data_IF_861660752333
#
_entry.id   IF_861660752333
#
_cell.length_a   1.000
_cell.length_b   1.000
_cell.length_c   1.000
_cell.angle_alpha   90.00
_cell.angle_beta   90.00
_cell.angle_gamma   90.00
#
_symmetry.space_group_name_H-M   'P 1'
#
loop_
_entity.id
_entity.type
_entity.pdbx_description
1 polymer ?
#
# COMPACT_ATOMS: atom_id res chain seq x y z
N UNK A 1 -23.20 -35.73 -75.49
CA UNK A 1 -23.86 -34.69 -75.05
C UNK A 1 -22.87 -35.15 -73.38
N UNK A 2 -21.74 -34.23 -73.03
CA UNK A 2 -21.42 -34.23 -71.84
C UNK A 2 -21.23 -32.80 -71.13
N UNK A 3 -21.66 -32.76 -70.12
CA UNK A 3 -21.64 -31.46 -69.58
C UNK A 3 -21.13 -30.78 -68.40
N UNK A 4 -20.00 -30.44 -68.68
CA UNK A 4 -19.15 -29.80 -67.61
C UNK A 4 -19.42 -29.16 -66.49
N UNK A 5 -19.37 -29.62 -65.17
CA UNK A 5 -20.08 -29.14 -64.04
C UNK A 5 -18.42 -28.16 -63.82
N UNK A 6 -19.02 -26.46 -63.95
CA UNK A 6 -17.48 -25.84 -63.33
C UNK A 6 -18.05 -25.16 -62.00
N UNK A 7 -17.31 -26.13 -61.02
CA UNK A 7 -16.51 -25.50 -59.56
C UNK A 7 -16.07 -24.29 -59.50
N UNK A 8 -17.17 -23.47 -59.14
CA UNK A 8 -16.85 -22.06 -58.74
C UNK A 8 -15.83 -22.25 -57.25
N UNK A 9 -14.59 -22.14 -56.88
CA UNK A 9 -14.27 -21.33 -55.93
C UNK A 9 -13.76 -19.99 -55.10
N UNK A 10 -14.56 -20.02 -54.38
CA UNK A 10 -14.36 -18.85 -53.82
C UNK A 10 -13.31 -18.66 -53.51
N UNK A 11 -12.87 -17.55 -52.73
CA UNK A 11 -11.92 -17.37 -52.39
C UNK A 11 -12.25 -16.89 -50.59
N UNK A 12 -11.28 -17.33 -50.21
CA UNK A 12 -11.08 -17.39 -48.58
C UNK A 12 -10.83 -16.19 -48.42
N UNK A 13 -10.99 -14.87 -47.81
CA UNK A 13 -10.54 -14.05 -47.28
C UNK A 13 -9.96 -13.66 -45.72
N UNK A 14 -8.43 -14.26 -45.31
CA UNK A 14 -8.48 -13.91 -44.38
C UNK A 14 -8.67 -12.82 -43.63
N UNK A 15 -9.35 -12.30 -43.01
CA UNK A 15 -9.33 -11.38 -41.89
C UNK A 15 -8.16 -11.68 -40.64
N UNK A 16 -7.03 -10.80 -41.03
CA UNK A 16 -6.47 -10.29 -39.94
C UNK A 16 -6.93 -9.42 -38.99
N UNK A 17 -7.32 -10.03 -37.78
CA UNK A 17 -7.79 -9.20 -36.50
C UNK A 17 -6.44 -8.48 -36.08
N UNK A 18 -5.91 -7.70 -36.27
CA UNK A 18 -5.11 -6.77 -35.30
C UNK A 18 -5.79 -6.82 -34.07
N UNK A 19 -4.58 -7.80 -33.22
CA UNK A 19 -4.72 -7.41 -31.65
C UNK A 19 -4.25 -5.76 -31.67
N UNK A 20 -4.82 -4.89 -31.05
CA UNK A 20 -4.74 -3.55 -30.97
C UNK A 20 -4.02 -3.52 -29.30
N UNK A 21 -2.96 -3.88 -28.97
CA UNK A 21 -2.65 -3.74 -27.65
C UNK A 21 -2.48 -2.17 -27.51
N UNK A 22 -3.42 -2.05 -26.47
CA UNK A 22 -3.25 -1.05 -25.48
C UNK A 22 -1.62 -0.89 -24.68
N UNK A 23 -0.67 0.12 -25.45
CA UNK A 23 0.78 0.29 -25.17
C UNK A 23 -0.02 1.10 -24.07
N UNK A 24 -0.16 0.62 -22.40
CA UNK A 24 -0.15 1.55 -21.41
C UNK A 24 1.39 2.09 -21.46
N UNK A 25 1.25 2.96 -21.64
CA UNK A 25 2.46 4.26 -21.57
C UNK A 25 2.96 4.50 -20.17
N UNK A 26 4.27 3.78 -20.20
CA UNK A 26 4.63 3.87 -18.81
C UNK A 26 4.51 5.18 -17.96
N UNK A 27 4.62 5.23 -16.66
CA UNK A 27 4.20 6.53 -16.00
C UNK A 27 5.49 7.53 -16.57
N UNK A 28 5.22 8.69 -17.10
CA UNK A 28 6.03 9.55 -17.13
C UNK A 28 7.32 9.65 -15.73
N UNK A 29 8.30 10.04 -15.97
CA UNK A 29 9.30 10.43 -14.98
C UNK A 29 8.70 11.73 -14.02
N UNK A 30 8.53 12.35 -15.33
CA UNK A 30 7.96 13.52 -14.92
C UNK A 30 6.70 13.89 -14.64
N UNK A 31 6.08 13.30 -14.13
CA UNK A 31 4.54 13.12 -13.40
C UNK A 31 4.66 13.81 -12.25
N UNK A 32 4.14 15.20 -12.05
CA UNK A 32 3.87 16.19 -10.81
C UNK A 32 3.38 15.21 -9.92
N UNK A 33 2.69 14.46 -10.19
CA UNK A 33 2.10 13.74 -8.96
C UNK A 33 2.78 12.51 -8.21
N UNK A 34 3.15 12.72 -7.18
CA UNK A 34 4.00 11.18 -6.04
C UNK A 34 2.88 10.75 -5.97
N UNK A 35 3.34 9.25 -6.35
CA UNK A 35 2.42 8.29 -6.11
C UNK A 35 2.21 8.51 -3.87
N UNK A 36 0.59 7.40 -4.13
CA UNK A 36 0.28 7.68 -2.64
C UNK A 36 0.12 6.70 -2.27
N UNK A 37 0.39 6.01 -1.23
CA UNK A 37 -0.07 4.88 -0.24
C UNK A 37 -0.65 4.76 0.78
N UNK A 38 -2.08 4.71 0.91
CA UNK A 38 -2.87 4.67 1.59
C UNK A 38 -3.21 3.27 2.68
N UNK A 39 -2.61 3.42 3.65
CA UNK A 39 -2.60 2.40 5.11
C UNK A 39 -3.52 2.24 5.93
N UNK A 40 -4.20 1.35 5.60
CA UNK A 40 -5.43 1.04 6.70
C UNK A 40 -4.94 0.67 7.90
N UNK A 41 -6.10 0.52 9.01
CA UNK A 41 -5.94 0.54 10.60
C UNK A 41 -6.38 -0.90 10.62
N UNK A 42 -6.52 -0.69 12.30
CA UNK A 42 -6.62 -2.06 12.86
C UNK A 42 -7.95 -2.63 12.30
N UNK A 43 -7.87 -4.08 12.24
CA UNK A 43 -8.73 -4.48 11.33
C UNK A 43 -9.93 -4.32 10.42
N UNK A 44 -9.05 -3.25 9.42
CA UNK A 44 -9.50 -2.28 8.01
C UNK A 44 -8.52 -3.07 6.84
N UNK A 45 -9.59 -2.79 5.58
CA UNK A 45 -9.07 -3.52 4.54
C UNK A 45 -8.86 -1.59 3.67
N UNK A 46 -8.44 -2.27 2.12
CA UNK A 46 -8.17 -0.98 1.41
C UNK A 46 -9.61 -0.33 0.92
N UNK A 47 -10.54 -1.32 1.44
CA UNK A 47 -11.81 -0.19 1.15
C UNK A 47 -12.19 0.76 1.49
N UNK A 48 -11.42 1.18 3.32
CA UNK A 48 -11.29 2.39 3.73
C UNK A 48 -11.44 3.53 3.16
N UNK A 49 -10.18 3.34 2.09
CA UNK A 49 -9.67 4.75 1.60
C UNK A 49 -10.82 4.49 -0.08
N UNK A 50 -11.86 3.80 -0.41
CA UNK A 50 -11.82 4.23 -2.10
C UNK A 50 -12.71 5.47 -1.81
N UNK A 51 -13.04 6.14 -1.22
CA UNK A 51 -13.85 7.28 -1.21
C UNK A 51 -12.82 8.34 -1.38
N UNK A 52 -11.88 8.65 -0.33
CA UNK A 52 -10.38 8.98 -0.79
C UNK A 52 -9.43 8.89 -1.94
N UNK A 53 -9.70 8.13 -2.40
CA UNK A 53 -8.64 7.92 -3.87
C UNK A 53 -9.85 8.35 -4.53
N UNK A 54 -11.18 8.17 -5.04
CA UNK A 54 -11.88 9.22 -5.87
C UNK A 54 -12.09 10.26 -5.68
N UNK A 55 -11.34 11.49 -3.88
CA UNK A 55 -11.44 12.56 -3.99
C UNK A 55 -9.93 13.05 -5.02
N UNK A 56 -8.94 12.13 -4.87
CA UNK A 56 -7.78 12.91 -5.28
C UNK A 56 -8.06 12.45 -7.10
N UNK A 57 -8.71 11.22 -7.52
CA UNK A 57 -8.61 11.59 -9.16
C UNK A 57 -9.71 12.45 -9.25
N UNK A 58 -10.52 13.12 -8.75
CA UNK A 58 -11.94 14.41 -8.81
C UNK A 58 -10.91 15.27 -8.86
N UNK A 59 -9.60 15.36 -8.35
CA UNK A 59 -8.47 16.75 -7.68
C UNK A 59 -7.60 16.72 -8.71
N UNK A 60 -7.47 15.85 -10.15
CA UNK A 60 -6.29 15.27 -11.34
C UNK A 60 -5.32 14.56 -11.00
N UNK A 61 -4.70 13.66 -9.73
CA UNK A 61 -4.34 12.76 -9.14
C UNK A 61 -4.71 11.45 -10.46
N UNK A 62 -3.57 11.15 -10.82
CA UNK A 62 -3.77 9.63 -11.95
C UNK A 62 -3.86 8.27 -11.14
N UNK A 63 -5.24 7.48 -11.44
CA UNK A 63 -5.80 6.69 -11.24
C UNK A 63 -4.34 5.50 -10.54
N UNK A 64 -3.15 5.48 -11.27
CA UNK A 64 -2.21 4.54 -11.11
C UNK A 64 -1.26 4.91 -10.13
N UNK A 65 -1.38 6.09 -9.61
CA UNK A 65 -0.60 6.80 -8.49
C UNK A 65 -1.37 6.53 -7.39
N UNK A 66 -2.13 6.00 -7.20
CA UNK A 66 -3.35 6.16 -5.87
C UNK A 66 -2.93 4.57 -5.33
N UNK A 67 -2.60 3.81 -4.34
CA UNK A 67 -2.29 2.52 -3.58
C UNK A 67 -2.78 2.87 -2.63
N UNK A 68 -3.98 1.80 -2.45
CA UNK A 68 -4.66 1.28 -1.35
C UNK A 68 -4.08 -0.46 -0.92
N UNK A 69 -3.09 -0.21 0.21
CA UNK A 69 -2.50 -1.57 0.62
C UNK A 69 -3.97 -2.27 1.49
N UNK A 70 -3.73 -3.66 1.22
CA UNK A 70 -4.67 -4.78 1.92
C UNK A 70 -3.96 -5.84 2.71
N UNK A 71 -3.60 -5.25 4.00
CA UNK A 71 -2.96 -6.32 4.79
C UNK A 71 -3.70 -7.59 5.12
N UNK A 72 -2.91 -8.63 4.86
CA UNK A 72 -3.14 -10.03 4.88
C UNK A 72 -3.98 -10.31 6.24
N UNK A 73 -3.66 -9.99 6.68
CA UNK A 73 -4.18 -9.73 8.88
C UNK A 73 -3.75 -8.35 9.24
N UNK A 74 -5.09 -7.91 9.24
CA UNK A 74 -5.12 -6.11 9.46
C UNK A 74 -5.13 -6.61 10.82
N UNK A 75 -5.32 -7.19 11.83
CA UNK A 75 -5.28 -7.33 13.50
C UNK A 75 -3.99 -7.40 13.89
N UNK A 76 -4.33 -6.42 14.94
CA UNK A 76 -2.99 -6.48 15.48
C UNK A 76 -3.02 -7.66 16.78
N UNK A 77 -1.92 -7.99 16.79
CA UNK A 77 -1.76 -9.26 18.44
C UNK A 77 -2.26 -8.59 19.39
N UNK A 78 -2.65 -9.45 20.44
CA UNK A 78 -2.89 -8.79 21.96
C UNK A 78 -1.43 -8.48 22.63
N UNK A 79 -0.35 -9.68 22.35
CA UNK A 79 0.65 -8.91 22.56
C UNK A 79 1.66 -9.15 21.59
N UNK A 80 2.55 -8.16 21.50
CA UNK A 80 3.24 -8.64 20.31
C UNK A 80 4.27 -8.90 20.10
N UNK A 81 4.96 -9.83 21.08
CA UNK A 81 5.88 -10.59 20.97
C UNK A 81 5.13 -11.81 20.97
N UNK A 82 4.02 -12.54 21.11
CA UNK A 82 3.52 -13.95 20.97
C UNK A 82 2.90 -13.80 19.85
N UNK A 83 3.27 -15.08 19.22
CA UNK A 83 2.58 -14.98 18.04
C UNK A 83 0.70 -15.88 17.99
N UNK A 84 -0.32 -15.16 16.98
CA UNK A 84 -1.33 -15.17 17.51
C UNK A 84 -2.00 -15.28 15.84
N UNK A 85 -3.05 -16.82 15.84
CA UNK A 85 -3.28 -17.03 14.48
C UNK A 85 -4.46 -15.82 14.08
N UNK A 86 -4.43 -15.51 12.81
CA UNK A 86 -5.19 -14.83 12.37
C UNK A 86 -4.80 -13.06 12.49
N UNK A 87 -3.15 -12.36 13.41
CA UNK A 87 -2.86 -11.36 13.47
C UNK A 87 -1.32 -10.97 13.26
N UNK A 88 -1.27 -9.64 13.38
CA UNK A 88 -0.12 -9.53 12.81
C UNK A 88 0.64 -9.09 13.85
N UNK A 89 1.95 -8.83 13.82
CA UNK A 89 2.80 -8.08 14.84
C UNK A 89 3.02 -6.61 14.13
N UNK A 90 3.88 -6.12 14.97
CA UNK A 90 4.32 -4.79 14.73
C UNK A 90 5.29 -4.50 13.41
N UNK A 91 6.39 -6.06 13.74
CA UNK A 91 7.31 -6.09 12.54
C UNK A 91 6.62 -6.04 11.26
N UNK A 92 5.40 -7.91 11.43
CA UNK A 92 4.57 -7.95 10.13
C UNK A 92 4.24 -7.35 9.04
N UNK A 93 3.61 -6.50 10.39
CA UNK A 93 2.70 -4.85 9.48
C UNK A 93 3.68 -3.80 8.90
N UNK A 94 5.29 -3.52 9.52
CA UNK A 94 5.83 -3.09 8.78
C UNK A 94 7.03 -3.76 7.75
N UNK A 95 6.88 -5.22 7.35
CA UNK A 95 7.65 -5.38 6.71
C UNK A 95 6.92 -5.66 5.29
N UNK A 96 5.06 -6.00 5.46
CA UNK A 96 4.05 -5.66 4.56
C UNK A 96 4.24 -4.37 3.96
N UNK A 97 3.64 -3.54 4.78
CA UNK A 97 3.92 -2.09 4.08
C UNK A 97 5.27 -2.03 2.83
N UNK A 98 6.42 -2.07 3.92
CA UNK A 98 7.79 -2.11 2.99
C UNK A 98 7.77 -2.99 1.69
N UNK A 99 6.97 -3.92 1.66
CA UNK A 99 7.23 -4.74 0.19
C UNK A 99 6.43 -4.15 -0.58
N UNK A 100 4.83 -3.44 -0.02
CA UNK A 100 3.94 -2.71 -0.67
C UNK A 100 4.45 -1.42 -1.53
N UNK A 101 5.39 -0.57 -0.71
CA UNK A 101 6.06 0.60 -1.37
C UNK A 101 7.25 0.03 -2.27
N UNK A 102 7.87 -0.80 -2.27
CA UNK A 102 8.62 -1.30 -3.01
C UNK A 102 8.24 -1.71 -4.86
N UNK A 103 6.75 -2.24 -3.89
CA UNK A 103 6.15 -2.61 -5.70
C UNK A 103 6.28 -1.35 -6.45
N UNK A 104 5.24 -0.16 -5.50
CA UNK A 104 4.76 1.04 -6.11
C UNK A 104 6.03 1.58 -6.83
N UNK A 105 7.22 1.83 -6.19
CA UNK A 105 8.54 2.22 -6.30
C UNK A 105 8.54 1.83 -8.17
N UNK A 106 8.55 0.57 -7.94
CA UNK A 106 9.20 -0.23 -8.98
C UNK A 106 7.84 0.06 -10.36
N UNK A 107 6.86 -0.23 -10.00
CA UNK A 107 5.38 0.23 -10.99
C UNK A 107 5.52 1.59 -11.23
N UNK A 108 5.77 2.67 -10.74
CA UNK A 108 5.50 4.12 -10.93
C UNK A 108 7.03 4.88 -11.40
N UNK A 109 7.90 3.83 -11.06
CA UNK A 109 9.67 4.59 -11.28
C UNK A 109 9.73 5.76 -10.90
N UNK A 110 9.09 6.34 -9.62
CA UNK A 110 9.26 7.07 -8.72
C UNK A 110 10.44 6.84 -7.74
N UNK A 111 11.62 8.15 -7.46
CA UNK A 111 12.12 7.41 -5.88
C UNK A 111 11.63 7.24 -4.65
N UNK A 112 10.85 8.23 -4.75
CA UNK A 112 9.72 8.28 -3.05
C UNK A 112 8.35 8.01 -3.37
N UNK A 113 7.35 7.60 -2.31
CA UNK A 113 5.92 7.51 -2.07
C UNK A 113 5.68 8.99 -0.99
N UNK A 114 4.29 9.32 -1.20
CA UNK A 114 3.49 9.78 0.29
C UNK A 114 3.22 8.40 0.67
N UNK A 115 2.99 8.98 2.03
CA UNK A 115 2.39 7.77 2.81
C UNK A 115 1.27 8.48 3.83
N UNK A 116 0.03 7.74 3.48
CA UNK A 116 -1.17 8.30 3.63
C UNK A 116 -1.95 7.14 5.33
N UNK A 117 -1.80 7.24 6.48
CA UNK A 117 -1.86 6.24 7.40
C UNK A 117 -2.89 6.40 8.43
N UNK A 118 -3.71 5.82 8.43
CA UNK A 118 -5.42 5.26 9.78
C UNK A 118 -4.81 4.70 11.17
N UNK A 119 -5.19 5.36 11.92
CA UNK A 119 -4.94 4.69 13.38
C UNK A 119 -3.69 3.51 12.92
N UNK A 120 -3.86 2.38 13.51
CA UNK A 120 -2.74 1.29 13.39
C UNK A 120 -1.41 1.74 11.82
N UNK A 121 -2.09 1.83 11.09
CA UNK A 121 -1.40 2.46 9.63
C UNK A 121 -0.38 3.00 9.95
N UNK A 122 -0.65 3.97 10.69
CA UNK A 122 0.24 4.99 11.11
C UNK A 122 1.64 4.63 11.91
N UNK A 123 1.28 3.35 12.83
CA UNK A 123 2.56 2.24 13.50
C UNK A 123 3.54 1.85 12.55
N UNK A 124 2.30 1.15 11.25
CA UNK A 124 3.29 0.73 10.64
C UNK A 124 4.25 1.61 9.70
N UNK A 125 3.98 3.28 9.71
CA UNK A 125 4.07 3.90 8.84
C UNK A 125 5.72 4.30 9.27
N UNK A 126 5.43 4.36 10.39
CA UNK A 126 6.48 5.47 11.61
C UNK A 126 7.20 4.01 11.91
N UNK A 127 7.53 3.06 12.11
CA UNK A 127 8.06 1.62 12.18
C UNK A 127 8.54 1.80 11.15
N UNK A 128 8.32 1.51 9.93
CA UNK A 128 8.90 1.37 8.66
C UNK A 128 10.19 2.48 8.34
N UNK A 129 9.93 3.98 8.55
CA UNK A 129 10.70 5.27 8.18
C UNK A 129 11.60 5.17 9.38
N UNK A 130 11.45 4.85 10.83
CA UNK A 130 12.56 4.47 11.45
C UNK A 130 13.42 3.37 11.15
N UNK A 131 12.47 2.32 11.23
CA UNK A 131 13.90 0.66 11.57
C UNK A 131 13.16 -0.25 9.91
N UNK A 132 12.45 0.40 9.16
CA UNK A 132 12.56 -0.71 7.89
C UNK A 132 13.08 -0.04 6.77
N UNK A 133 14.06 0.81 7.13
CA UNK A 133 14.67 1.61 5.69
C UNK A 133 13.73 2.24 4.70
N UNK A 134 12.87 2.75 5.33
CA UNK A 134 11.63 3.91 4.49
C UNK A 134 12.12 5.07 4.09
N UNK A 135 13.32 6.03 5.49
CA UNK A 135 13.77 7.29 5.16
C UNK A 135 14.02 8.21 3.98
N UNK A 136 14.36 7.14 3.04
CA UNK A 136 14.46 7.54 1.79
C UNK A 136 13.83 7.68 0.97
N UNK A 137 12.66 6.70 1.25
CA UNK A 137 11.74 6.05 0.31
C UNK A 137 10.32 7.47 0.40
N UNK A 138 10.28 7.80 1.32
CA UNK A 138 8.92 8.67 1.93
C UNK A 138 9.38 9.97 2.08
N UNK A 139 8.60 10.73 1.02
CA UNK A 139 8.57 12.14 0.69
C UNK A 139 7.59 12.87 2.02
N UNK A 140 6.39 12.65 1.98
CA UNK A 140 5.65 13.36 3.04
C UNK A 140 5.11 11.84 3.94
N UNK A 141 4.16 12.33 5.11
CA UNK A 141 3.59 11.28 6.05
C UNK A 141 2.05 12.02 6.35
N UNK A 142 1.12 11.56 6.39
CA UNK A 142 -0.55 11.85 6.51
C UNK A 142 -0.86 10.33 7.94
N UNK A 143 -1.20 11.03 9.02
CA UNK A 143 -1.50 10.05 10.14
C UNK A 143 -2.70 11.01 10.61
N UNK A 144 -3.67 10.15 10.30
CA UNK A 144 -5.51 10.53 10.79
C UNK A 144 -5.36 9.44 11.91
N UNK A 145 -5.82 9.70 13.10
CA UNK A 145 -6.39 9.19 14.57
C UNK A 145 -5.36 8.09 14.79
N UNK A 146 -4.19 8.12 14.59
CA UNK A 146 -3.12 7.27 15.05
C UNK A 146 -2.73 7.54 16.15
N UNK A 147 -2.80 6.53 16.84
CA UNK A 147 -2.28 7.09 18.72
C UNK A 147 -1.31 7.39 19.20
N UNK A 148 -0.55 7.95 18.55
CA UNK A 148 0.61 8.22 19.25
C UNK A 148 1.83 7.58 20.20
N UNK A 149 0.81 8.09 21.52
CA UNK A 149 1.21 7.73 22.52
C UNK A 149 0.68 6.41 23.04
N UNK A 150 -0.38 5.95 22.41
CA UNK A 150 -0.89 4.45 22.69
C UNK A 150 -2.65 5.15 23.21
N UNK A 151 -3.23 3.78 23.49
CA UNK A 151 -4.61 4.43 23.51
C UNK A 151 -4.92 4.34 25.24
N UNK A 152 -5.59 5.62 25.75
CA UNK A 152 -5.65 5.15 27.22
C UNK A 152 -6.74 4.85 27.80
N UNK A 153 -6.80 3.88 28.80
CA UNK A 153 -8.32 3.31 29.30
C UNK A 153 -8.85 2.32 28.49
N UNK A 154 -8.09 1.43 27.75
CA UNK A 154 -8.71 0.51 27.19
C UNK A 154 -8.87 -0.41 28.42
N UNK A 155 -9.57 -1.51 29.15
CA UNK A 155 -9.56 -2.27 29.72
C UNK A 155 -9.14 -3.72 29.11
N UNK A 156 -7.50 -4.36 29.70
CA UNK A 156 -7.99 -5.53 29.28
C UNK A 156 -6.45 -5.68 28.13
N UNK A 157 -5.87 -4.51 27.75
CA UNK A 157 -4.57 -4.30 27.19
C UNK A 157 -3.33 -4.62 27.73
N UNK A 158 -2.95 -5.76 27.43
CA UNK A 158 -1.39 -6.50 27.63
C UNK A 158 -0.26 -5.07 28.02
N UNK A 159 0.28 -5.29 28.90
CA UNK A 159 1.42 -4.84 28.38
C UNK A 159 2.07 -4.76 27.11
N UNK A 160 2.70 -5.76 26.59
CA UNK A 160 3.23 -6.28 25.48
C UNK A 160 2.21 -5.79 24.23
N UNK A 161 0.67 -5.12 24.37
CA UNK A 161 0.27 -4.72 22.82
C UNK A 161 1.23 -3.72 22.73
N UNK A 162 1.24 -3.33 21.23
CA UNK A 162 1.58 -2.26 20.58
C UNK A 162 0.38 -0.98 20.57
N UNK A 163 -0.64 -1.24 21.36
CA UNK A 163 -1.91 0.23 21.72
C UNK A 163 -1.13 0.69 23.05
N UNK A 164 -0.41 -0.03 24.03
CA UNK A 164 -0.25 0.54 25.52
C UNK A 164 1.34 1.70 25.21
N UNK A 165 1.04 2.58 26.05
CA UNK A 165 1.45 3.93 25.56
C UNK A 165 2.29 3.85 26.20
N UNK A 166 2.63 3.15 27.13
CA UNK A 166 3.99 2.63 28.45
C UNK A 166 4.48 1.76 27.97
N UNK A 167 4.31 0.71 26.62
CA UNK A 167 4.72 -0.95 26.01
C UNK A 167 5.99 -0.42 25.34
N UNK A 168 6.79 -1.43 25.52
CA UNK A 168 7.92 -1.83 24.67
C UNK A 168 8.40 -0.76 23.26
N UNK A 169 7.05 -1.23 22.68
CA UNK A 169 6.70 -1.07 21.06
C UNK A 169 6.64 0.86 21.55
N UNK A 170 6.02 1.18 21.34
CA UNK A 170 5.23 2.89 21.50
C UNK A 170 7.15 3.65 22.36
N UNK A 171 7.23 3.08 23.36
CA UNK A 171 8.26 3.35 23.71
C UNK A 171 9.92 3.93 22.89
N UNK A 172 10.12 2.47 22.14
CA UNK A 172 11.00 2.61 21.31
C UNK A 172 10.45 3.78 20.11
N UNK A 173 9.29 3.64 19.83
CA UNK A 173 9.14 4.35 18.62
C UNK A 173 9.05 6.11 18.78
N UNK A 174 8.76 6.40 19.75
CA UNK A 174 8.80 7.72 20.82
C UNK A 174 10.12 7.65 21.42
N UNK A 175 10.99 6.96 21.35
CA UNK A 175 12.37 7.69 21.97
C UNK A 175 13.00 8.30 21.16
N UNK A 176 13.82 9.52 21.72
CA UNK A 176 14.78 10.87 21.02
C UNK A 176 15.31 9.81 19.88
N UNK A 177 15.22 10.50 18.71
CA UNK A 177 16.71 10.19 17.69
C UNK A 177 17.74 11.49 18.00
N UNK A 178 18.61 10.71 17.66
CA UNK A 178 20.14 11.77 16.87
C UNK A 178 19.72 12.47 15.73
N UNK A 179 20.47 13.27 15.30
CA UNK A 179 20.12 13.94 14.20
C UNK A 179 20.09 12.30 12.60
N UNK A 180 20.78 11.91 13.13
CA UNK A 180 21.48 10.24 12.15
C UNK A 180 20.01 9.36 12.02
N UNK A 181 19.31 9.50 13.18
CA UNK A 181 18.17 8.39 13.12
C UNK A 181 18.63 7.26 14.47
N UNK A 182 19.67 7.36 14.92
CA UNK A 182 20.09 6.01 15.51
C UNK A 182 19.95 6.55 17.37
#
# INVERSE_FOLDING_TARGET
MTTRRQVLALPLSLATAGLLGACATPPSMDDPHPPIVFVPGNGDTAALWQTTIWRFESNGWPRERLHAIDPPYPNARSDDGKPEPGRSSTAEAMAYLRSEVEKVLQATGAKQVVLVGNSRGGYAIRNYIQNGGGADKVSHVILGGTPNHGVWNVPGRAPGSEFAGNGPFLQALNAPKNARGD
#
